data_IF_713391388470
#
_entry.id   IF_713391388470
#
_cell.length_a   1.000
_cell.length_b   1.000
_cell.length_c   1.000
_cell.angle_alpha   90.00
_cell.angle_beta   90.00
_cell.angle_gamma   90.00
#
_symmetry.space_group_name_H-M   'P 1'
#
loop_
_entity.id
_entity.type
_entity.pdbx_description
1 polymer ?
#
# COMPACT_ATOMS: atom_id res chain seq x y z
N UNK A 1 5.06 9.22 22.14
CA UNK A 1 5.51 9.59 20.52
C UNK A 1 4.12 9.78 19.80
N UNK A 2 4.40 10.50 18.39
CA UNK A 2 3.12 10.94 17.74
C UNK A 2 2.07 10.01 17.05
N UNK A 3 0.83 10.49 17.69
CA UNK A 3 -0.29 9.35 17.02
C UNK A 3 -0.37 9.11 15.64
N UNK A 4 0.28 10.04 14.66
CA UNK A 4 0.26 10.10 13.34
C UNK A 4 1.73 9.89 12.46
N UNK A 5 2.36 8.67 12.15
CA UNK A 5 3.13 8.30 11.78
C UNK A 5 3.21 9.05 10.30
N UNK A 6 4.22 9.44 9.76
CA UNK A 6 4.57 10.18 8.31
C UNK A 6 5.53 9.40 7.67
N UNK A 7 5.20 9.40 6.23
CA UNK A 7 6.70 8.76 5.58
C UNK A 7 6.60 8.98 4.19
N UNK A 8 7.31 9.22 3.34
CA UNK A 8 7.60 9.18 1.97
C UNK A 8 7.09 8.01 1.04
N UNK A 9 6.53 8.45 0.20
CA UNK A 9 6.07 7.38 -0.85
C UNK A 9 6.23 7.82 -2.00
N UNK A 10 6.01 7.13 -3.40
CA UNK A 10 5.77 7.77 -4.47
C UNK A 10 4.68 7.77 -5.15
N UNK A 11 4.07 8.78 -5.51
CA UNK A 11 2.84 9.28 -6.14
C UNK A 11 2.81 9.17 -7.85
N UNK A 12 1.71 10.22 -8.31
CA UNK A 12 1.65 10.48 -10.03
C UNK A 12 2.91 11.29 -10.61
N UNK A 13 3.18 10.34 -11.30
CA UNK A 13 4.43 10.58 -12.23
C UNK A 13 5.66 10.75 -11.13
N UNK A 14 5.80 9.51 -10.42
CA UNK A 14 6.82 9.42 -9.27
C UNK A 14 7.34 10.36 -8.59
N UNK A 15 6.15 11.78 -8.01
CA UNK A 15 6.70 13.04 -7.37
C UNK A 15 6.19 11.73 -6.03
N UNK A 16 7.04 12.54 -5.04
CA UNK A 16 6.84 11.70 -3.56
C UNK A 16 6.12 12.57 -2.98
N UNK A 17 5.10 12.18 -2.26
CA UNK A 17 4.32 12.60 -1.19
C UNK A 17 4.05 11.88 0.16
N UNK A 18 3.76 12.94 1.52
CA UNK A 18 3.49 12.27 2.53
C UNK A 18 2.98 11.52 3.05
N UNK A 19 2.68 10.30 3.29
CA UNK A 19 1.64 9.13 3.56
C UNK A 19 1.26 8.81 4.75
N UNK A 20 0.05 9.76 5.42
CA UNK A 20 -0.35 9.31 6.62
C UNK A 20 -0.89 8.06 6.94
N UNK A 21 -0.57 7.52 8.14
CA UNK A 21 -1.06 6.20 8.53
C UNK A 21 -1.14 6.53 10.24
N UNK A 22 -1.72 5.74 10.96
CA UNK A 22 -1.45 5.56 12.33
C UNK A 22 -0.50 4.62 13.18
N UNK A 23 0.12 5.39 14.26
CA UNK A 23 1.09 4.75 14.46
C UNK A 23 0.91 3.52 15.10
N UNK A 24 1.27 2.14 14.21
CA UNK A 24 1.30 1.11 14.79
C UNK A 24 2.43 0.01 15.58
N UNK A 25 3.91 1.00 15.20
CA UNK A 25 5.16 0.40 15.69
C UNK A 25 5.42 1.18 16.85
N UNK A 26 6.60 0.47 17.44
CA UNK A 26 7.59 1.68 18.04
C UNK A 26 8.55 2.10 16.98
N UNK A 27 8.83 3.36 17.21
CA UNK A 27 10.04 4.18 16.59
C UNK A 27 11.18 3.92 17.11
N UNK A 28 11.85 3.74 16.04
CA UNK A 28 13.52 3.35 15.70
C UNK A 28 13.87 4.82 14.71
N UNK A 29 15.13 4.89 14.73
CA UNK A 29 16.29 5.37 13.71
C UNK A 29 16.21 4.67 12.01
N UNK A 30 15.38 3.91 12.19
CA UNK A 30 15.60 2.93 10.93
C UNK A 30 13.71 2.89 10.45
N UNK A 31 13.17 3.95 11.01
CA UNK A 31 11.13 3.49 11.14
C UNK A 31 10.88 3.45 9.67
N UNK A 32 11.74 4.73 9.08
CA UNK A 32 11.11 4.96 7.38
C UNK A 32 12.17 4.23 6.17
N UNK A 33 13.16 3.40 6.55
CA UNK A 33 13.97 2.64 5.70
C UNK A 33 13.51 1.44 5.83
N UNK A 34 12.88 0.68 6.51
CA UNK A 34 13.01 -0.59 6.61
C UNK A 34 11.61 -0.94 6.74
N UNK A 35 11.07 -1.57 5.84
CA UNK A 35 9.58 -2.41 6.24
C UNK A 35 9.55 -3.17 7.09
N UNK A 36 7.99 -3.33 7.06
CA UNK A 36 7.53 -4.55 8.29
C UNK A 36 7.69 -5.66 7.96
N UNK A 37 8.06 -6.73 8.46
CA UNK A 37 7.57 -8.03 8.59
C UNK A 37 7.08 -8.43 8.61
N UNK A 38 6.48 -10.04 8.64
CA UNK A 38 5.66 -10.57 9.28
C UNK A 38 6.39 -11.29 10.39
N UNK A 39 5.14 -10.71 11.82
CA UNK A 39 6.05 -10.60 12.85
C UNK A 39 6.98 -9.59 13.45
N UNK A 40 6.80 -9.00 13.13
CA UNK A 40 8.17 -7.69 13.58
C UNK A 40 7.90 -7.75 14.62
N UNK A 41 8.65 -7.17 15.55
CA UNK A 41 8.83 -7.38 16.89
C UNK A 41 8.84 -5.73 17.07
N UNK A 42 8.64 -4.94 16.51
CA UNK A 42 8.28 -3.28 16.85
C UNK A 42 6.85 -3.16 16.96
N UNK A 43 6.12 -4.18 16.38
CA UNK A 43 4.48 -3.67 16.53
C UNK A 43 4.05 -4.08 17.42
N UNK A 44 3.45 -2.54 18.58
CA UNK A 44 3.00 -2.45 19.08
C UNK A 44 1.27 -3.92 19.53
N UNK A 45 0.81 -4.10 20.97
CA UNK A 45 -0.11 -4.19 20.97
C UNK A 45 -1.44 -4.04 20.19
N UNK A 46 -1.78 -2.35 20.52
CA UNK A 46 -2.58 -1.98 19.79
C UNK A 46 -2.10 -1.84 18.22
N UNK A 47 -1.10 -1.93 18.13
CA UNK A 47 -0.80 -1.83 16.26
C UNK A 47 -1.10 -3.34 15.82
N UNK A 48 -1.00 -4.02 16.63
CA UNK A 48 -1.58 -5.45 16.13
C UNK A 48 -2.94 -5.56 15.54
N UNK A 49 -4.06 -4.76 16.46
CA UNK A 49 -5.37 -4.39 15.75
C UNK A 49 -5.64 -3.94 15.02
N UNK A 50 -4.67 -2.64 14.59
CA UNK A 50 -5.21 -1.76 13.68
C UNK A 50 -4.91 -2.17 12.65
N UNK A 51 -3.51 -2.82 12.33
CA UNK A 51 -2.91 -3.48 11.10
C UNK A 51 -4.28 -4.84 10.80
N UNK A 52 -4.45 -5.48 11.26
CA UNK A 52 -5.17 -6.54 11.43
C UNK A 52 -6.62 -5.82 10.77
N UNK A 53 -6.93 -5.06 10.66
CA UNK A 53 -8.30 -3.85 10.79
C UNK A 53 -8.13 -3.37 9.81
N UNK A 54 -6.62 -2.70 9.40
CA UNK A 54 -6.58 -1.99 8.06
C UNK A 54 -6.93 -0.60 8.94
N UNK A 55 -7.07 -0.40 10.00
CA UNK A 55 -7.67 0.85 10.77
C UNK A 55 -6.44 2.18 10.63
N UNK A 56 -5.02 1.38 10.90
CA UNK A 56 -3.85 1.97 10.61
C UNK A 56 -3.63 3.02 9.15
N UNK A 57 -4.35 2.49 7.90
CA UNK A 57 -4.58 2.97 7.04
C UNK A 57 -5.57 4.32 6.78
N UNK A 58 -6.18 4.78 7.90
CA UNK A 58 -7.44 5.57 7.76
C UNK A 58 -6.81 6.95 7.32
N UNK A 59 -5.82 7.19 8.15
CA UNK A 59 -5.34 8.62 7.88
C UNK A 59 -5.28 9.12 6.34
N UNK A 60 -4.77 8.29 5.90
CA UNK A 60 -4.75 8.40 3.62
C UNK A 60 -5.67 8.69 3.56
N UNK A 61 -7.18 8.64 4.12
CA UNK A 61 -8.10 9.40 3.54
C UNK A 61 -7.59 11.24 3.16
N UNK A 62 -6.82 11.51 4.22
CA UNK A 62 -6.04 12.83 4.19
C UNK A 62 -5.44 12.97 2.81
N UNK A 63 -4.97 12.30 2.53
CA UNK A 63 -4.07 12.26 1.87
C UNK A 63 -4.98 11.91 0.43
N UNK A 64 -6.17 11.49 0.33
CA UNK A 64 -7.01 11.47 -1.24
C UNK A 64 -7.96 13.04 -1.11
N UNK A 65 -8.32 13.18 -0.03
CA UNK A 65 -8.82 14.94 0.13
C UNK A 65 -7.66 16.30 -0.73
N UNK A 66 -6.35 15.74 -0.22
CA UNK A 66 -5.33 16.60 -0.20
C UNK A 66 -4.68 16.06 -2.14
N UNK A 67 -5.31 16.08 -2.48
CA UNK A 67 -5.18 15.05 -4.02
C UNK A 67 -3.99 13.93 -4.52
N UNK A 68 -3.40 13.57 -3.28
CA UNK A 68 -1.87 13.37 -3.65
C UNK A 68 -2.32 11.54 -4.16
N UNK A 69 -3.41 11.05 -3.48
CA UNK A 69 -4.10 9.85 -3.34
C UNK A 69 -5.38 9.26 -3.87
N UNK A 70 -5.61 7.98 -4.73
CA UNK A 70 -7.17 8.00 -4.41
C UNK A 70 -7.54 6.93 -4.03
N UNK A 71 -9.06 6.99 -3.68
CA UNK A 71 -9.30 5.70 -3.06
C UNK A 71 -9.13 4.32 -3.48
N UNK A 72 -9.35 4.72 -4.84
CA UNK A 72 -8.51 2.99 -5.69
C UNK A 72 -7.58 3.56 -6.57
N UNK A 73 -6.28 2.31 -6.50
CA UNK A 73 -5.19 2.54 -7.72
C UNK A 73 -4.25 1.66 -7.10
N UNK A 74 -2.87 1.88 -7.48
CA UNK A 74 -1.59 1.13 -7.27
C UNK A 74 -1.01 1.44 -5.82
N UNK A 75 -0.86 0.70 -5.07
CA UNK A 75 -0.25 0.94 -3.23
C UNK A 75 0.89 2.04 -4.05
N UNK A 76 1.31 2.60 -3.40
CA UNK A 76 2.05 3.65 -3.19
C UNK A 76 3.16 2.76 -2.55
N UNK A 77 5.03 3.05 -3.16
CA UNK A 77 6.31 2.29 -3.04
C UNK A 77 6.77 2.98 -2.16
N UNK A 78 8.08 2.46 -1.66
CA UNK A 78 8.81 3.39 -0.78
C UNK A 78 9.84 3.82 -1.90
N UNK A 79 10.73 4.96 -2.12
CA UNK A 79 11.69 5.45 -3.42
C UNK A 79 12.73 4.10 -3.74
N UNK A 80 13.18 3.65 -2.19
CA UNK A 80 14.63 2.72 -2.31
C UNK A 80 14.00 1.53 -3.10
N UNK A 81 12.70 1.25 -2.87
CA UNK A 81 11.78 -0.66 -3.16
C UNK A 81 11.66 -0.05 -4.78
N UNK A 82 11.60 1.08 -5.18
CA UNK A 82 10.82 1.23 -6.52
C UNK A 82 12.25 1.72 -7.83
N UNK A 83 13.38 1.66 -6.62
CA UNK A 83 14.78 1.81 -7.50
C UNK A 83 15.36 0.37 -7.85
N UNK A 84 14.85 -0.59 -6.66
CA UNK A 84 15.41 -1.99 -6.73
C UNK A 84 13.94 -2.87 -7.69
N UNK A 85 13.28 -2.78 -7.70
CA UNK A 85 11.67 -2.87 -8.56
C UNK A 85 11.62 -2.85 -9.96
N UNK A 86 11.98 -1.40 -10.24
CA UNK A 86 12.32 -1.34 -11.74
C UNK A 86 13.84 -2.24 -12.29
N UNK A 87 14.64 -2.66 -11.55
CA UNK A 87 15.29 -3.44 -12.18
C UNK A 87 15.41 -5.24 -12.71
N UNK A 88 14.02 -5.29 -11.98
CA UNK A 88 13.79 -6.27 -12.07
C UNK A 88 12.73 -6.93 -12.86
N UNK A 89 11.34 -5.99 -12.64
CA UNK A 89 10.20 -5.90 -13.43
C UNK A 89 10.06 -5.31 -14.84
N UNK A 90 9.93 -5.29 -15.76
CA UNK A 90 9.70 -4.60 -16.90
C UNK A 90 8.13 -3.68 -17.03
N UNK A 91 8.02 -2.06 -16.88
CA UNK A 91 6.72 -1.56 -17.07
C UNK A 91 6.33 -1.24 -15.51
N UNK A 92 7.80 -1.33 -14.63
CA UNK A 92 7.46 -0.92 -13.45
C UNK A 92 6.61 0.03 -13.13
N UNK A 93 7.16 1.70 -14.05
CA UNK A 93 7.09 2.83 -13.59
C UNK A 93 5.29 3.08 -14.58
N UNK A 94 5.18 2.61 -15.20
CA UNK A 94 3.20 2.72 -15.68
C UNK A 94 2.30 2.65 -14.57
N UNK A 95 3.02 1.71 -13.41
CA UNK A 95 2.23 2.42 -12.31
C UNK A 95 1.66 3.50 -11.56
N UNK A 96 3.01 4.31 -11.95
CA UNK A 96 2.83 5.92 -11.95
C UNK A 96 1.88 6.97 -12.87
N UNK A 97 1.57 6.38 -13.56
CA UNK A 97 0.69 7.29 -14.51
C UNK A 97 -0.83 7.30 -13.83
N UNK A 98 -1.02 6.79 -12.87
CA UNK A 98 -2.19 7.50 -11.98
C UNK A 98 -1.70 7.63 -10.72
N UNK A 99 -2.44 8.27 -9.82
CA UNK A 99 -2.48 8.14 -8.07
C UNK A 99 -2.85 7.42 -7.88
N UNK A 100 -1.61 7.10 -6.35
CA UNK A 100 -1.72 5.41 -6.45
C UNK A 100 -2.73 5.83 -5.15
N UNK A 101 -3.52 4.23 -4.56
CA UNK A 101 -4.35 3.65 -3.99
C UNK A 101 -4.23 3.55 -2.58
N UNK A 102 -5.11 3.75 -1.61
CA UNK A 102 -5.60 3.09 -0.57
C UNK A 102 -5.27 1.67 -0.67
N UNK A 103 -6.78 1.03 -1.47
CA UNK A 103 -6.62 -0.03 -1.83
C UNK A 103 -6.51 -0.54 -3.32
N UNK A 104 -6.46 -1.26 -3.97
CA UNK A 104 -6.32 -1.40 -5.27
C UNK A 104 -6.71 -2.81 -6.07
N UNK A 105 -6.11 -3.18 -7.11
CA UNK A 105 -6.64 -4.48 -7.56
C UNK A 105 -5.85 -5.65 -7.03
N UNK A 106 -4.06 -5.46 -7.21
CA UNK A 106 -3.40 -6.05 -6.79
C UNK A 106 -3.77 -6.21 -4.95
N UNK A 107 -4.18 -5.52 -4.24
CA UNK A 107 -4.43 -5.68 -2.73
C UNK A 107 -5.23 -6.76 -2.70
N UNK A 108 -6.27 -6.36 -3.03
CA UNK A 108 -7.76 -7.39 -3.05
C UNK A 108 -7.29 -8.79 -3.79
N UNK A 109 -6.37 -8.88 -4.71
CA UNK A 109 -6.16 -10.51 -5.22
C UNK A 109 -5.02 -11.01 -4.42
N UNK A 110 -5.00 -10.53 -3.34
CA UNK A 110 -3.79 -10.88 -2.35
C UNK A 110 -2.22 -10.75 -2.21
N UNK A 111 -2.37 -9.75 -2.99
CA UNK A 111 -0.43 -9.37 -2.94
C UNK A 111 -0.09 -7.68 -2.06
N UNK A 112 -1.34 -8.12 -1.04
CA UNK A 112 -0.57 -6.65 -0.44
C UNK A 112 0.69 -6.46 0.36
N UNK A 113 0.82 -7.91 1.17
CA UNK A 113 1.47 -8.10 2.25
C UNK A 113 3.25 -7.98 1.54
N UNK A 114 4.07 -8.41 2.44
CA UNK A 114 5.59 -8.65 2.12
C UNK A 114 5.77 -9.55 0.82
N UNK A 115 6.70 -8.72 -0.30
CA UNK A 115 7.26 -9.25 -1.48
C UNK A 115 8.44 -10.10 -0.88
N UNK A 116 8.10 -11.84 -0.90
CA UNK A 116 9.04 -12.58 -0.81
C UNK A 116 9.90 -13.20 -2.23
N UNK A 117 9.06 -13.10 -2.53
CA UNK A 117 9.93 -13.71 -4.32
C UNK A 117 9.95 -12.40 -5.41
N UNK A 118 10.66 -12.67 -6.55
CA UNK A 118 10.01 -11.69 -7.63
C UNK A 118 9.21 -12.25 -8.41
N UNK A 119 8.73 -13.50 -8.47
CA UNK A 119 6.94 -13.43 -8.69
C UNK A 119 5.63 -12.55 -7.83
N UNK A 120 6.15 -12.17 -6.84
CA UNK A 120 4.78 -11.65 -6.12
C UNK A 120 4.68 -10.38 -6.43
N UNK A 121 6.47 -9.38 -6.79
CA UNK A 121 6.59 -8.21 -7.18
C UNK A 121 5.85 -7.99 -8.65
N UNK A 122 6.43 -9.10 -9.49
CA UNK A 122 5.44 -9.03 -11.05
C UNK A 122 4.35 -9.20 -11.08
N UNK A 123 3.84 -10.18 -10.65
CA UNK A 123 2.14 -10.50 -10.49
C UNK A 123 1.34 -8.84 -9.72
N UNK A 124 2.36 -8.34 -8.80
CA UNK A 124 1.43 -6.99 -8.03
C UNK A 124 1.53 -5.78 -9.14
N UNK A 125 2.56 -5.81 -9.88
CA UNK A 125 2.86 -4.95 -11.14
C UNK A 125 1.82 -5.04 -12.07
N UNK A 126 1.35 -6.67 -13.06
CA UNK A 126 0.97 -6.87 -13.53
C UNK A 126 -0.76 -6.39 -13.30
N UNK A 127 -1.02 -6.46 -12.22
CA UNK A 127 -2.58 -6.46 -11.66
C UNK A 127 -2.73 -5.25 -11.58
N UNK A 128 -1.45 -4.32 -11.65
CA UNK A 128 -1.63 -2.67 -11.04
C UNK A 128 -1.67 -1.98 -12.62
N UNK A 129 -1.06 -3.00 -13.53
CA UNK A 129 -1.04 -2.29 -15.16
C UNK A 129 -2.52 -3.00 -15.45
N UNK A 130 -2.79 -4.13 -14.90
CA UNK A 130 -4.09 -4.53 -14.92
C UNK A 130 -5.35 -3.37 -15.21
N UNK A 131 -5.48 -2.96 -13.87
CA UNK A 131 -6.19 -1.99 -13.33
C UNK A 131 -6.38 -0.79 -14.10
N UNK A 132 -5.39 -0.40 -14.51
CA UNK A 132 -4.75 0.96 -15.25
C UNK A 132 -5.62 1.17 -16.45
N UNK A 133 -4.85 -0.27 -17.52
CA UNK A 133 -5.70 -0.36 -18.78
C UNK A 133 -6.74 -0.72 -19.00
N UNK A 134 -7.64 -1.65 -17.59
CA UNK A 134 -9.11 -1.57 -17.72
C UNK A 134 -10.29 -0.95 -16.28
N UNK A 135 -9.44 0.13 -16.29
CA UNK A 135 -10.23 1.29 -15.71
C UNK A 135 -11.57 1.62 -16.14
N UNK A 136 -12.52 1.33 -15.10
CA UNK A 136 -13.69 1.60 -14.72
C UNK A 136 -14.10 1.99 -13.80
N UNK A 137 -16.03 2.90 -13.42
CA UNK A 137 -16.23 2.97 -11.97
C UNK A 137 -16.39 1.99 -11.61
N UNK A 138 -17.09 0.93 -12.15
CA UNK A 138 -18.01 -0.50 -11.90
C UNK A 138 -16.74 -0.92 -11.21
N UNK A 139 -15.40 -1.29 -11.87
CA UNK A 139 -14.03 -1.96 -11.05
C UNK A 139 -13.89 -1.24 -10.17
N UNK A 140 -13.60 0.05 -9.61
CA UNK A 140 -13.22 0.70 -8.30
C UNK A 140 -14.56 0.05 -7.22
N UNK A 141 -15.97 0.08 -7.54
CA UNK A 141 -16.63 -0.45 -6.69
C UNK A 141 -16.50 -1.69 -6.55
N UNK A 142 -16.01 -3.01 -6.72
CA UNK A 142 -15.93 -4.38 -7.28
C UNK A 142 -14.81 -4.48 -6.12
N UNK A 143 -13.66 -3.44 -6.39
CA UNK A 143 -12.58 -3.70 -5.85
C UNK A 143 -12.64 -3.05 -3.63
N UNK A 144 -13.51 -2.02 -3.82
CA UNK A 144 -13.81 -1.37 -2.39
C UNK A 144 -14.79 -2.55 -1.76
N UNK A 145 -16.16 -3.14 -2.21
CA UNK A 145 -16.28 -4.34 -1.86
C UNK A 145 -15.50 -5.17 -1.36
N UNK A 146 -14.26 -5.89 -2.01
CA UNK A 146 -13.89 -6.70 -2.30
C UNK A 146 -13.06 -6.68 -0.93
N UNK A 147 -12.47 -5.11 -0.68
CA UNK A 147 -11.38 -4.79 0.35
C UNK A 147 -12.37 -4.64 1.62
N UNK A 148 -13.48 -4.82 1.38
CA UNK A 148 -14.43 -4.64 2.85
C UNK A 148 -14.60 -5.93 3.36
N UNK A 149 -15.20 -7.38 2.32
CA UNK A 149 -15.35 -8.43 2.22
C UNK A 149 -13.51 -9.43 2.82
N UNK A 150 -12.41 -9.27 2.56
CA UNK A 150 -11.01 -9.16 3.06
C UNK A 150 -11.03 -8.76 4.26
N UNK A 151 -11.50 -7.84 4.73
CA UNK A 151 -11.22 -7.30 6.35
C UNK A 151 -12.24 -7.91 7.08
N UNK A 152 -13.09 -8.10 6.70
CA UNK A 152 -14.33 -8.81 7.74
C UNK A 152 -13.40 -10.59 7.59
N UNK A 153 -13.36 -11.13 6.35
CA UNK A 153 -12.69 -12.49 6.82
C UNK A 153 -11.31 -12.46 7.40
N UNK A 154 -10.35 -11.35 7.66
CA UNK A 154 -9.29 -11.54 8.42
C UNK A 154 -8.42 -11.73 7.72
N UNK A 155 -7.83 -10.71 6.56
CA UNK A 155 -6.89 -10.97 5.72
C UNK A 155 -5.30 -11.78 6.81
N UNK A 156 -5.28 -13.18 6.28
CA UNK A 156 -4.02 -13.33 7.31
C UNK A 156 -2.47 -12.67 6.78
N UNK A 157 -2.57 -11.91 5.51
CA UNK A 157 -1.46 -10.84 5.10
C UNK A 157 -1.28 -9.21 5.27
N UNK A 158 -2.72 -9.13 6.28
CA UNK A 158 -2.53 -8.14 6.76
C UNK A 158 -1.84 -7.62 8.29
N UNK A 159 -0.40 -7.61 7.88
CA UNK A 159 0.49 -7.14 9.05
C UNK A 159 1.45 -5.82 8.79
#
# INVERSE_FOLDING_TARGET
>A
GPLVFKQGREGLNGKEFTCYKFRSMRMNKHSNKIHATKNDTRVTKVGVFLRKTSMDELPQFLNVLLGDMSVVGPRPHLETLSLEYQKDVDNYLKRHIVKPGITGLAQVGGYRGEIKKKSDIKNRVRLDIFYIENWSFFLDIKIIIQTVLNVFKGEEKAY
#
